data_IF_338739315996
#
_entry.id   IF_338739315996
#
_cell.length_a   1.000
_cell.length_b   1.000
_cell.length_c   1.000
_cell.angle_alpha   90.00
_cell.angle_beta   90.00
_cell.angle_gamma   90.00
#
_symmetry.space_group_name_H-M   'P 1'
#
loop_
_entity.id
_entity.type
_entity.pdbx_description
1 polymer ?
#
# COMPACT_ATOMS: atom_id res chain seq x y z
N UNK A 1 -0.12 -4.72 4.05
CA UNK A 1 0.37 -4.85 5.46
C UNK A 1 0.99 -3.97 5.86
N UNK A 2 1.97 -3.62 5.17
CA UNK A 2 3.24 -2.31 5.17
C UNK A 2 2.12 -1.30 5.39
N UNK A 3 1.36 -0.96 4.59
CA UNK A 3 0.58 0.84 5.99
C UNK A 3 0.71 0.54 7.20
N UNK A 4 0.39 -0.78 8.02
CA UNK A 4 0.43 -0.75 9.23
C UNK A 4 1.66 -0.53 9.70
N UNK A 5 3.17 -0.53 9.45
CA UNK A 5 4.21 -0.98 9.78
C UNK A 5 4.97 0.60 10.13
N UNK A 6 4.17 1.52 8.76
CA UNK A 6 4.66 2.96 8.94
C UNK A 6 3.31 3.58 10.04
N UNK A 7 3.04 2.50 11.36
CA UNK A 7 2.65 3.11 12.36
C UNK A 7 2.82 3.22 13.56
N UNK A 8 3.07 4.02 14.58
CA UNK A 8 3.34 3.90 15.42
C UNK A 8 2.30 3.02 16.53
N UNK A 9 1.48 2.27 15.94
CA UNK A 9 0.79 2.06 16.94
C UNK A 9 1.20 0.07 17.30
N UNK A 10 1.42 0.51 18.21
CA UNK A 10 1.40 -1.09 19.06
C UNK A 10 1.09 -2.23 18.26
N UNK A 11 1.26 -2.98 17.86
CA UNK A 11 1.30 -4.15 17.08
C UNK A 11 0.35 -5.34 18.23
N UNK A 12 1.02 -5.23 19.38
CA UNK A 12 0.37 -6.10 20.57
C UNK A 12 -1.12 -5.71 20.97
N UNK A 13 -1.55 -3.96 20.75
CA UNK A 13 -3.02 -3.63 21.21
C UNK A 13 -3.58 -3.45 20.19
N UNK A 14 -3.38 -3.74 18.80
CA UNK A 14 -4.31 -3.53 17.71
C UNK A 14 -4.56 -4.90 16.88
N UNK A 15 -3.63 -6.03 17.25
CA UNK A 15 -3.73 -7.37 16.59
C UNK A 15 -5.17 -8.00 15.74
N UNK A 16 -6.28 -7.77 16.94
CA UNK A 16 -7.12 -8.30 16.35
C UNK A 16 -8.02 -7.34 15.41
N UNK A 17 -7.60 -6.22 15.39
CA UNK A 17 -8.05 -5.50 14.25
C UNK A 17 -7.71 -5.54 13.12
N UNK A 18 -6.15 -5.79 13.14
CA UNK A 18 -5.65 -5.78 11.85
C UNK A 18 -6.03 -7.71 11.29
N UNK A 19 -6.02 -8.13 11.92
CA UNK A 19 -6.51 -9.57 11.48
C UNK A 19 -8.17 -9.32 11.33
N UNK A 20 -9.10 -8.88 11.72
CA UNK A 20 -9.99 -8.81 10.96
C UNK A 20 -10.68 -7.91 9.73
N UNK A 21 -9.56 -6.59 9.86
CA UNK A 21 -9.33 -5.99 8.76
C UNK A 21 -8.84 -7.00 7.46
N UNK A 22 -7.75 -7.78 7.49
CA UNK A 22 -7.21 -8.58 6.44
C UNK A 22 -8.09 -9.83 6.24
N UNK A 23 -9.10 -10.39 6.95
CA UNK A 23 -9.65 -11.52 6.75
C UNK A 23 -11.06 -10.67 6.14
N UNK A 24 -11.72 -9.66 6.24
CA UNK A 24 -12.79 -9.26 5.80
C UNK A 24 -11.84 -8.77 4.24
N UNK A 25 -11.05 -8.49 4.28
CA UNK A 25 -10.55 -7.81 2.58
C UNK A 25 -10.23 -9.07 1.63
N UNK A 26 -9.41 -9.95 2.65
CA UNK A 26 -9.09 -11.39 1.95
C UNK A 26 -10.76 -12.12 1.12
N UNK A 27 -11.50 -12.25 2.41
CA UNK A 27 -13.16 -13.04 1.66
C UNK A 27 -13.79 -12.55 0.50
N UNK A 28 -13.84 -10.24 0.81
CA UNK A 28 -14.50 -10.26 0.02
C UNK A 28 -13.85 -10.16 -1.33
N UNK A 29 -12.78 -10.38 -1.24
CA UNK A 29 -12.06 -10.41 -2.73
C UNK A 29 -12.35 -11.78 -2.99
N UNK A 30 -11.89 -12.44 -2.36
CA UNK A 30 -12.52 -13.78 -3.09
C UNK A 30 -13.75 -13.81 -3.62
N UNK A 31 -14.85 -13.12 -2.95
CA UNK A 31 -16.69 -13.56 -3.24
C UNK A 31 -16.18 -12.75 -4.60
N UNK A 32 -15.38 -11.56 -4.54
CA UNK A 32 -16.03 -10.83 -5.74
C UNK A 32 -15.21 -11.46 -7.04
N UNK A 33 -13.81 -11.91 -6.88
CA UNK A 33 -13.54 -12.66 -8.16
C UNK A 33 -14.10 -13.32 -8.89
N UNK A 34 -15.53 -13.99 -8.82
CA UNK A 34 -15.54 -15.11 -9.12
C UNK A 34 -16.96 -14.11 -10.07
N UNK A 35 -16.87 -12.54 -10.41
CA UNK A 35 -17.81 -11.68 -11.09
C UNK A 35 -16.24 -11.36 -12.27
N UNK A 36 -17.11 -11.33 -13.48
CA UNK A 36 -15.81 -11.10 -14.17
C UNK A 36 -15.86 -9.13 -14.41
N UNK A 37 -17.37 -8.86 -14.16
CA UNK A 37 -17.17 -7.60 -14.52
C UNK A 37 -16.84 -6.43 -13.27
N UNK A 38 -17.02 -7.30 -11.66
CA UNK A 38 -16.32 -6.63 -10.72
C UNK A 38 -15.04 -6.73 -10.39
N UNK A 39 -14.72 -7.78 -11.20
CA UNK A 39 -12.78 -8.52 -10.98
C UNK A 39 -11.97 -7.24 -11.43
N UNK A 40 -12.23 -6.43 -12.07
CA UNK A 40 -11.40 -5.27 -12.10
C UNK A 40 -11.52 -3.96 -11.31
N UNK A 41 -12.32 -4.20 -10.47
CA UNK A 41 -12.61 -3.00 -9.15
C UNK A 41 -12.07 -3.69 -7.96
N UNK A 42 -11.84 -5.12 -8.01
CA UNK A 42 -11.12 -5.56 -6.70
C UNK A 42 -10.09 -4.41 -5.83
N UNK A 43 -8.87 -4.18 -6.39
CA UNK A 43 -7.95 -3.18 -6.48
C UNK A 43 -8.48 -1.85 -5.23
N UNK A 44 -9.78 -1.07 -5.80
CA UNK A 44 -9.98 -0.15 -5.87
C UNK A 44 -11.13 -0.07 -4.28
N UNK A 45 -12.01 -1.72 -4.42
CA UNK A 45 -12.95 -2.08 -3.22
C UNK A 45 -11.74 -2.25 -1.97
N UNK A 46 -10.66 -2.93 -2.29
CA UNK A 46 -9.65 -3.39 -1.10
C UNK A 46 -9.41 -1.95 -0.60
N UNK A 47 -9.22 -1.16 -0.96
CA UNK A 47 -8.52 0.42 -1.33
C UNK A 47 -9.59 1.11 0.14
N UNK A 48 -10.82 1.14 -0.59
CA UNK A 48 -11.92 1.92 0.42
C UNK A 48 -12.23 1.10 1.46
N UNK A 49 -12.31 -0.06 1.54
CA UNK A 49 -12.24 -0.97 2.58
C UNK A 49 -11.10 -0.61 3.41
N UNK A 50 -10.04 -0.79 2.85
CA UNK A 50 -8.57 -0.40 4.01
C UNK A 50 -8.89 1.39 4.37
N UNK A 51 -9.23 2.19 3.64
CA UNK A 51 -9.35 3.51 4.07
C UNK A 51 -10.52 3.46 5.35
N UNK A 52 -12.14 2.63 5.04
CA UNK A 52 -12.93 2.65 5.88
C UNK A 52 -12.39 1.89 7.37
N UNK A 53 -12.00 0.90 7.34
CA UNK A 53 -11.05 0.19 8.42
C UNK A 53 -10.29 1.03 9.09
N UNK A 54 -8.99 2.06 8.70
CA UNK A 54 -8.37 2.63 9.21
C UNK A 54 -8.90 3.72 9.84
N UNK A 55 -10.26 4.39 9.36
CA UNK A 55 -10.96 5.49 10.14
C UNK A 55 -11.69 4.90 11.20
N UNK A 56 -12.56 4.19 10.82
CA UNK A 56 -13.55 3.59 11.92
C UNK A 56 -12.66 2.36 13.12
N UNK A 57 -11.54 1.94 12.75
CA UNK A 57 -11.38 0.56 13.76
C UNK A 57 -10.35 1.14 14.80
N UNK A 58 -9.48 2.20 14.01
CA UNK A 58 -8.33 2.85 14.13
C UNK A 58 -8.28 4.30 14.29
N UNK A 59 -9.59 4.80 14.98
CA UNK A 59 -10.07 5.97 14.64
C UNK A 59 -8.88 7.05 14.36
N UNK A 60 -8.43 7.16 13.21
CA UNK A 60 -7.40 8.21 12.46
C UNK A 60 -8.29 8.93 11.35
N UNK A 61 -8.01 9.95 11.15
CA UNK A 61 -8.52 11.31 10.50
C UNK A 61 -8.65 10.75 9.04
N UNK A 62 -9.68 10.56 8.28
CA UNK A 62 -10.08 10.38 6.81
C UNK A 62 -8.88 10.62 5.89
N UNK A 63 -8.41 11.86 6.05
CA UNK A 63 -7.13 12.01 5.50
C UNK A 63 -5.88 11.29 5.76
N UNK A 64 -5.64 10.98 6.68
CA UNK A 64 -4.30 10.44 7.11
C UNK A 64 -4.37 8.88 6.93
N UNK A 65 -5.47 8.28 6.68
CA UNK A 65 -6.25 6.96 6.37
C UNK A 65 -6.11 6.98 5.06
N UNK A 66 -6.59 7.68 4.16
CA UNK A 66 -6.31 7.37 2.48
C UNK A 66 -4.63 8.33 2.33
N UNK A 67 -3.74 7.89 2.84
CA UNK A 67 -2.64 8.77 2.72
C UNK A 67 -1.90 7.45 3.01
N UNK A 68 -2.09 6.65 4.03
CA UNK A 68 -1.50 5.50 4.80
C UNK A 68 -2.30 3.95 3.49
N UNK A 69 -3.24 4.08 3.18
CA UNK A 69 -3.82 3.33 2.04
C UNK A 69 -2.84 2.91 1.08
N UNK A 70 -2.69 4.64 0.47
CA UNK A 70 -1.74 4.94 -0.69
C UNK A 70 0.18 3.60 -0.20
N UNK A 71 0.12 4.20 1.02
CA UNK A 71 1.30 3.77 1.25
C UNK A 71 1.44 2.06 1.54
N UNK A 72 0.21 1.53 1.50
CA UNK A 72 0.08 0.21 1.78
C UNK A 72 0.06 -0.50 0.17
N UNK A 73 -0.50 0.47 -0.71
CA UNK A 73 -0.72 -0.42 -1.96
C UNK A 73 0.42 -0.08 -2.57
N UNK A 74 0.95 1.03 -2.74
CA UNK A 74 2.06 1.20 -3.65
C UNK A 74 3.38 0.40 -2.87
N UNK A 75 3.53 0.33 -1.84
CA UNK A 75 4.81 -1.08 -1.46
C UNK A 75 4.29 -1.93 -1.61
N UNK A 76 3.17 -2.60 -2.01
CA UNK A 76 2.07 -3.69 -2.07
C UNK A 76 2.56 -4.07 -4.01
N UNK A 77 2.42 -3.06 -4.80
CA UNK A 77 2.53 -3.15 -6.00
C UNK A 77 3.75 -3.10 -6.37
N UNK A 78 5.41 -2.54 -5.68
CA UNK A 78 6.50 -2.88 -6.06
C UNK A 78 6.90 -3.88 -5.62
N UNK A 79 6.45 -4.66 -4.63
CA UNK A 79 6.76 -5.88 -3.91
C UNK A 79 6.43 -6.98 -4.96
N UNK A 80 5.59 -7.04 -5.51
CA UNK A 80 4.52 -8.05 -6.27
C UNK A 80 5.26 -8.24 -7.57
N UNK A 81 5.84 -6.77 -7.98
CA UNK A 81 6.14 -6.57 -9.24
C UNK A 81 8.11 -7.23 -9.49
N UNK A 82 8.28 -6.83 -8.19
CA UNK A 82 9.58 -7.31 -8.33
C UNK A 82 9.81 -8.60 -8.09
N UNK A 83 8.85 -9.15 -7.03
CA UNK A 83 9.07 -10.42 -6.84
C UNK A 83 8.44 -11.31 -8.29
N UNK A 84 7.32 -10.74 -8.92
CA UNK A 84 6.95 -11.87 -10.36
C UNK A 84 8.18 -11.36 -11.45
N UNK A 85 8.84 -10.22 -11.35
CA UNK A 85 10.41 -9.59 -12.27
C UNK A 85 11.26 -10.85 -11.99
N UNK A 86 11.62 -11.37 -10.52
CA UNK A 86 12.59 -12.27 -9.93
C UNK A 86 12.25 -13.87 -10.65
N UNK A 87 10.85 -14.00 -10.46
CA UNK A 87 10.25 -15.42 -11.19
C UNK A 87 10.46 -15.54 -12.27
N UNK A 88 10.12 -14.20 -13.43
CA UNK A 88 9.97 -14.21 -14.89
C UNK A 88 11.30 -14.36 -15.24
N UNK A 89 12.32 -13.50 -14.86
CA UNK A 89 13.56 -14.14 -15.05
C UNK A 89 14.58 -15.04 -14.43
N UNK A 90 13.61 -16.02 -13.51
CA UNK A 90 14.54 -17.08 -13.19
C UNK A 90 13.68 -18.47 -14.17
N UNK A 91 13.07 -18.19 -14.31
CA UNK A 91 12.19 -19.55 -15.11
C UNK A 91 11.82 -19.32 -16.68
N UNK A 92 12.26 -17.97 -16.99
CA UNK A 92 11.95 -17.47 -18.51
C UNK A 92 10.54 -17.43 -19.01
N UNK A 93 9.83 -16.81 -17.70
CA UNK A 93 8.47 -16.67 -18.62
C UNK A 93 8.00 -15.46 -18.63
N UNK A 94 7.07 -15.21 -19.43
CA UNK A 94 6.19 -13.41 -19.14
C UNK A 94 5.77 -13.57 -18.32
N UNK A 95 5.31 -11.95 -18.66
CA UNK A 95 4.49 -11.80 -16.80
C UNK A 95 2.92 -12.73 -17.03
N UNK A 96 2.56 -12.38 -17.96
CA UNK A 96 1.01 -13.33 -17.22
C UNK A 96 1.52 -14.93 -17.41
N UNK A 97 2.64 -15.44 -17.90
CA UNK A 97 2.97 -17.05 -17.73
C UNK A 97 3.63 -16.99 -16.43
N UNK A 98 4.34 -16.05 -15.70
CA UNK A 98 4.74 -16.11 -14.79
C UNK A 98 3.82 -16.11 -13.32
N UNK A 99 2.28 -15.26 -13.44
CA UNK A 99 1.23 -15.08 -12.61
C UNK A 99 0.48 -16.23 -12.75
N UNK A 100 0.22 -16.89 -13.62
CA UNK A 100 -0.81 -17.49 -14.08
C UNK A 100 0.13 -19.10 -13.44
N UNK A 101 1.06 -19.00 -13.49
CA UNK A 101 1.71 -20.55 -12.90
C UNK A 101 1.89 -20.35 -11.20
N UNK A 102 2.58 -19.14 -10.99
CA UNK A 102 3.00 -19.12 -9.90
C UNK A 102 2.45 -17.56 -9.23
N UNK A 103 1.15 -17.14 -9.27
CA UNK A 103 0.60 -16.11 -9.01
C UNK A 103 0.69 -16.48 -7.41
N UNK A 104 0.42 -17.45 -7.05
CA UNK A 104 0.04 -17.80 -5.52
C UNK A 104 1.53 -17.80 -4.54
N UNK A 105 2.60 -18.16 -5.45
CA UNK A 105 3.95 -17.91 -4.53
C UNK A 105 4.54 -16.88 -4.76
N UNK A 106 4.43 -16.04 -5.64
CA UNK A 106 4.33 -14.76 -5.91
C UNK A 106 3.62 -13.75 -4.97
N UNK A 107 2.43 -13.80 -4.65
CA UNK A 107 1.42 -13.21 -3.15
C UNK A 107 2.48 -13.24 -2.43
N UNK A 108 2.57 -15.03 -1.76
CA UNK A 108 3.22 -14.99 -0.47
C UNK A 108 4.87 -14.95 -0.33
N UNK A 109 5.50 -14.94 -1.23
CA UNK A 109 6.79 -13.92 -1.30
C UNK A 109 6.48 -12.88 -1.24
N UNK A 110 5.54 -12.08 -1.70
CA UNK A 110 5.56 -10.79 -1.71
C UNK A 110 5.23 -9.97 -0.39
N UNK A 111 4.31 -11.10 0.08
CA UNK A 111 3.67 -10.39 1.58
C UNK A 111 4.55 -10.95 2.72
N UNK A 112 5.13 -11.86 2.72
CA UNK A 112 6.75 -12.01 3.55
C UNK A 112 7.63 -10.97 3.28
N UNK A 113 8.07 -10.59 2.07
CA UNK A 113 9.07 -8.97 1.96
C UNK A 113 8.33 -8.02 2.60
N UNK A 114 7.31 -7.60 1.99
CA UNK A 114 6.12 -6.71 2.98
C UNK A 114 6.57 -6.66 4.57
N UNK A 115 6.38 -7.75 5.31
CA UNK A 115 6.33 -8.11 6.43
C UNK A 115 7.58 -7.79 7.06
N UNK A 116 8.97 -8.40 6.33
CA UNK A 116 10.44 -8.48 6.76
C UNK A 116 10.51 -6.85 6.39
N UNK A 117 9.91 -6.05 5.31
CA UNK A 117 10.34 -4.66 5.44
C UNK A 117 9.82 -3.51 6.32
N UNK A 118 8.40 -3.90 6.98
CA UNK A 118 7.58 -3.38 7.90
C UNK A 118 8.63 -3.66 8.91
N UNK A 119 9.25 -4.84 9.70
CA UNK A 119 9.85 -4.64 10.79
C UNK A 119 11.29 -4.15 10.99
N UNK A 120 11.79 -3.86 9.74
CA UNK A 120 13.03 -3.26 9.41
C UNK A 120 12.85 -1.90 9.84
N UNK A 121 11.60 -1.27 9.06
CA UNK A 121 11.05 0.20 9.33
C UNK A 121 10.97 0.44 10.82
N UNK A 122 10.41 -0.53 11.14
CA UNK A 122 9.94 -0.56 12.97
C UNK A 122 11.30 -0.05 13.68
N UNK A 123 12.49 -1.46 13.22
CA UNK A 123 13.34 -1.50 13.86
C UNK A 123 14.21 -0.41 13.77
N UNK A 124 14.03 0.43 13.02
CA UNK A 124 15.00 1.96 12.48
C UNK A 124 14.29 3.08 12.94
N UNK A 125 12.47 2.41 13.28
CA UNK A 125 12.01 3.95 14.40
C UNK A 125 11.61 4.94 13.40
N UNK A 126 11.60 4.86 12.14
CA UNK A 126 10.72 5.28 10.71
C UNK A 126 9.51 5.38 10.91
N UNK A 127 8.74 5.80 11.70
CA UNK A 127 7.49 6.44 12.01
C UNK A 127 6.60 7.67 11.51
N UNK A 128 6.20 7.47 10.52
CA UNK A 128 5.41 8.62 9.96
C UNK A 128 3.92 9.10 10.39
N UNK A 129 3.68 8.38 11.78
CA UNK A 129 2.06 9.13 12.26
C UNK A 129 2.82 8.76 13.51
N UNK A 130 2.33 9.86 14.80
CA UNK A 130 2.01 9.50 16.11
C UNK A 130 0.98 9.16 16.49
N UNK A 131 0.58 8.75 17.56
CA UNK A 131 -0.75 8.34 17.94
C UNK A 131 -2.07 9.19 18.27
N UNK A 132 -3.34 9.34 18.27
CA UNK A 132 -4.54 9.67 17.71
C UNK A 132 -4.80 11.04 18.56
N UNK A 133 -4.05 11.43 19.84
CA UNK A 133 -3.57 12.26 20.47
C UNK A 133 -3.00 13.76 20.30
N UNK A 134 -1.76 13.40 19.16
CA UNK A 134 -1.01 14.39 18.48
C UNK A 134 -1.74 14.89 16.96
N UNK A 135 -2.73 14.64 16.61
CA UNK A 135 -3.03 14.75 15.43
C UNK A 135 -4.35 16.29 15.96
N UNK A 136 -3.79 17.62 16.18
CA UNK A 136 -4.01 18.64 15.73
C UNK A 136 -3.54 19.12 14.54
N UNK A 137 -3.97 18.06 13.38
CA UNK A 137 -3.05 18.45 12.04
C UNK A 137 -5.10 18.90 11.04
N UNK A 138 -4.80 20.41 11.36
CA UNK A 138 -5.59 20.90 10.07
C UNK A 138 -4.79 20.86 8.59
N UNK A 139 -4.94 20.43 8.01
CA UNK A 139 -4.49 20.12 6.57
C UNK A 139 -4.45 21.35 5.84
N UNK A 140 -3.25 22.11 6.01
CA UNK A 140 -3.32 23.43 5.38
C UNK A 140 -3.15 22.68 4.01
N UNK A 141 -3.92 23.84 2.86
CA UNK A 141 -3.96 23.18 1.19
C UNK A 141 -2.31 23.82 1.24
N UNK A 142 -1.52 23.19 1.36
CA UNK A 142 0.27 23.55 0.98
C UNK A 142 0.32 23.22 -0.57
N UNK A 143 1.40 23.33 -1.01
CA UNK A 143 1.75 23.15 -2.03
C UNK A 143 1.97 21.65 -2.35
N UNK A 144 3.20 21.17 -1.17
CA UNK A 144 3.51 19.73 -0.84
C UNK A 144 2.09 18.60 -0.50
N UNK A 145 1.10 19.35 0.28
CA UNK A 145 0.27 18.45 0.05
C UNK A 145 -0.58 18.03 -1.42
N UNK A 146 -0.94 19.36 -2.20
CA UNK A 146 -1.91 19.21 -3.49
C UNK A 146 -0.78 18.70 -4.52
N UNK A 147 0.24 18.12 -4.33
CA UNK A 147 1.60 17.46 -5.20
C UNK A 147 1.36 15.89 -4.68
N UNK A 148 1.59 15.73 -3.31
CA UNK A 148 0.84 14.13 -2.42
C UNK A 148 -0.66 14.11 -3.34
N UNK A 149 -1.47 15.00 -3.00
CA UNK A 149 -2.88 14.49 -4.08
C UNK A 149 -3.17 13.98 -5.25
N UNK A 150 -2.26 15.41 -5.77
CA UNK A 150 -2.08 14.96 -7.40
C UNK A 150 -1.84 12.86 -7.92
N UNK A 151 -0.48 13.05 -7.23
CA UNK A 151 0.10 11.78 -7.51
C UNK A 151 -0.63 10.61 -6.65
N UNK A 152 -1.62 10.78 -5.30
CA UNK A 152 -2.23 10.05 -4.88
C UNK A 152 -3.46 9.72 -6.19
N UNK A 153 -4.50 10.59 -6.51
CA UNK A 153 -5.24 10.30 -7.83
C UNK A 153 -4.46 10.00 -9.20
N UNK A 154 -3.42 10.26 -9.87
CA UNK A 154 -2.90 9.05 -10.83
C UNK A 154 -2.81 8.23 -10.24
N UNK A 155 -1.95 7.33 -9.15
CA UNK A 155 -1.77 6.38 -8.57
C UNK A 155 -3.52 5.12 -8.79
N UNK A 156 -4.49 6.07 -8.02
CA UNK A 156 -5.49 5.35 -7.99
C UNK A 156 -6.29 5.20 -9.79
N UNK A 157 -6.02 6.38 -10.51
CA UNK A 157 -6.58 5.61 -11.85
C UNK A 157 -5.47 4.63 -12.82
N UNK A 158 -4.23 4.71 -12.67
CA UNK A 158 -2.90 4.04 -12.81
C UNK A 158 -4.01 2.37 -12.16
N UNK A 159 -4.33 2.33 -10.87
CA UNK A 159 -4.97 0.92 -10.24
C UNK A 159 -6.06 -0.15 -11.23
N UNK A 160 -6.91 1.40 -11.57
CA UNK A 160 -8.22 0.65 -12.67
C UNK A 160 -7.39 0.55 -14.16
N UNK A 161 -6.54 1.15 -14.77
CA UNK A 161 -6.10 0.59 -15.96
C UNK A 161 -4.32 -0.41 -16.25
N UNK A 162 -4.22 -0.98 -15.05
CA UNK A 162 -3.23 -1.67 -15.01
C UNK A 162 -2.32 -2.55 -15.87
N UNK A 163 -2.71 -2.44 -17.47
CA UNK A 163 -1.68 -3.36 -18.25
C UNK A 163 -0.24 -3.17 -18.57
N UNK A 164 0.49 -4.16 -17.59
CA UNK A 164 1.99 -4.51 -17.93
C UNK A 164 1.88 -4.61 -19.33
N UNK A 165 2.67 -3.82 -20.13
CA UNK A 165 3.33 -3.69 -21.08
C UNK A 165 4.97 -4.57 -21.04
N UNK A 166 5.56 -3.62 -20.10
CA UNK A 166 6.98 -3.80 -19.72
C UNK A 166 7.14 -3.48 -18.10
N UNK A 167 7.51 -4.73 -17.91
CA UNK A 167 7.54 -5.25 -16.08
C UNK A 167 8.61 -4.20 -15.45
N UNK A 168 9.76 -4.02 -16.06
CA UNK A 168 10.80 -3.05 -16.09
C UNK A 168 10.41 -1.83 -15.62
N UNK A 169 9.39 -0.97 -16.75
CA UNK A 169 9.15 0.45 -16.72
C UNK A 169 8.18 0.36 -15.68
N UNK A 170 7.56 -0.19 -15.48
CA UNK A 170 6.51 -0.43 -14.06
C UNK A 170 6.88 -0.45 -13.16
N UNK A 171 8.41 -1.42 -12.66
CA UNK A 171 8.90 -1.52 -11.32
C UNK A 171 9.57 0.25 -11.23
N UNK A 172 10.23 0.78 -12.02
CA UNK A 172 11.27 1.34 -12.21
C UNK A 172 9.80 2.93 -11.69
N UNK A 173 8.91 3.12 -12.73
CA UNK A 173 7.71 3.90 -11.96
C UNK A 173 7.31 4.07 -10.85
N UNK A 174 6.70 2.67 -10.20
CA UNK A 174 6.28 2.32 -9.11
C UNK A 174 7.25 2.98 -8.04
N UNK A 175 8.90 2.19 -7.91
CA UNK A 175 9.60 3.03 -7.17
C UNK A 175 9.70 4.36 -7.16
N UNK A 176 9.66 4.39 -7.83
CA UNK A 176 10.44 6.72 -7.92
C UNK A 176 8.80 7.03 -7.18
N UNK A 177 7.66 6.87 -7.48
CA UNK A 177 6.57 6.79 -6.95
C UNK A 177 6.41 6.83 -5.22
N UNK A 178 6.63 5.28 -4.63
CA UNK A 178 7.14 4.95 -3.57
C UNK A 178 8.15 5.95 -3.02
N UNK A 179 9.40 6.17 -3.97
CA UNK A 179 10.36 7.21 -2.97
C UNK A 179 9.96 8.63 -2.93
N UNK A 180 9.17 9.04 -3.92
CA UNK A 180 8.84 10.41 -3.61
C UNK A 180 7.75 10.37 -2.57
N UNK A 181 7.24 9.84 -2.34
CA UNK A 181 6.13 9.68 -1.24
C UNK A 181 7.01 9.31 -0.03
N UNK A 182 7.92 8.72 0.18
CA UNK A 182 9.01 8.80 1.68
C UNK A 182 9.33 9.83 1.51
N UNK A 183 9.73 10.46 0.54
CA UNK A 183 10.56 11.67 0.96
C UNK A 183 9.96 12.91 1.22
N UNK A 184 8.68 13.05 0.79
CA UNK A 184 7.85 13.74 1.07
C UNK A 184 7.59 14.14 2.67
N UNK A 185 7.65 13.28 3.44
CA UNK A 185 7.04 12.46 4.65
C UNK A 185 8.12 13.13 5.18
N UNK A 186 9.09 12.49 4.96
CA UNK A 186 10.63 13.03 5.99
C UNK A 186 11.01 13.95 5.94
N UNK A 187 10.72 14.79 4.68
CA UNK A 187 11.04 16.27 4.56
C UNK A 187 10.44 17.02 5.63
N UNK A 188 9.03 16.64 5.59
CA UNK A 188 7.96 17.13 6.65
C UNK A 188 8.26 16.94 8.50
N UNK A 189 8.35 15.60 8.25
CA UNK A 189 8.92 15.44 9.83
C UNK A 189 9.85 16.23 10.06
N UNK A 190 11.23 16.12 9.63
CA UNK A 190 11.97 16.92 9.72
C UNK A 190 11.97 18.54 9.81
N UNK A 191 10.99 18.97 8.99
CA UNK A 191 10.85 20.75 9.40
C UNK A 191 9.85 21.06 10.62
N UNK A 192 9.34 19.70 10.98
CA UNK A 192 8.74 20.22 12.24
C UNK A 192 7.03 21.03 11.85
N UNK A 193 7.02 20.47 10.43
CA UNK A 193 5.26 20.63 10.09
C UNK A 193 4.34 19.48 10.21
N UNK A 194 4.86 18.64 11.42
CA UNK A 194 4.28 17.36 11.52
C UNK A 194 3.13 17.56 12.65
#
# INVERSE_FOLDING_TARGET
MLAFGFFKVSLKDYWKEILVTNVIISIGTFLVHTNTTLSSFIPLMCFVLLVASLTFYFRISIWSSIKLAFYGFVSQIVAQLVVTGMFMFSFEKTYRGALDEFGFYVQLVGDLFLIASTLILRKRKMWFTTMPYDYTYKMKLNRINLFSLALAVVMVVSLYNFEVSNILVAIIFWTICFLNLLFIDIKKERSGEA
#
